data_IF_921481225177
#
_entry.id   IF_921481225177
#
_cell.length_a   1.000
_cell.length_b   1.000
_cell.length_c   1.000
_cell.angle_alpha   90.00
_cell.angle_beta   90.00
_cell.angle_gamma   90.00
#
_symmetry.space_group_name_H-M   'P 1'
#
loop_
_entity.id
_entity.type
_entity.pdbx_description
1 polymer ?
#
# COMPACT_ATOMS: atom_id res chain seq x y z
N UNK A 1 -14.63 -21.57 -9.05
CA UNK A 1 -14.98 -21.13 -7.81
C UNK A 1 -13.34 -20.80 -6.69
N UNK A 2 -14.29 -19.60 -6.52
CA UNK A 2 -12.33 -18.94 -6.11
C UNK A 2 -12.30 -19.61 -4.67
N UNK A 3 -10.55 -20.05 -4.54
CA UNK A 3 -10.13 -20.82 -3.74
C UNK A 3 -9.60 -19.64 -2.51
N UNK A 4 -10.03 -20.33 -1.26
CA UNK A 4 -9.69 -19.49 -0.09
C UNK A 4 -8.62 -19.12 -0.34
N UNK A 5 -7.25 -19.72 -0.54
CA UNK A 5 -5.80 -19.40 -0.52
C UNK A 5 -6.32 -18.26 -1.56
N UNK A 6 -6.49 -18.20 -2.64
CA UNK A 6 -6.54 -17.44 -3.81
C UNK A 6 -6.91 -16.25 -3.34
N UNK A 7 -8.39 -16.17 -2.33
CA UNK A 7 -8.95 -14.96 -1.73
C UNK A 7 -8.35 -14.11 -0.90
N UNK A 8 -7.57 -15.06 0.00
CA UNK A 8 -6.83 -14.76 1.45
C UNK A 8 -5.38 -14.06 0.70
N UNK A 9 -4.83 -14.39 -0.68
CA UNK A 9 -3.50 -14.15 -0.71
C UNK A 9 -4.28 -12.93 -1.76
N UNK A 10 -4.85 -12.60 -2.11
CA UNK A 10 -5.69 -11.48 -2.87
C UNK A 10 -6.41 -10.23 -1.95
N UNK A 11 -6.70 -11.03 -0.95
CA UNK A 11 -7.26 -10.16 0.24
C UNK A 11 -6.11 -9.24 1.14
N UNK A 12 -4.83 -10.03 1.49
CA UNK A 12 -3.87 -9.89 1.93
C UNK A 12 -3.02 -8.86 0.57
N UNK A 13 -2.83 -9.37 -0.55
CA UNK A 13 -2.10 -8.20 -1.51
C UNK A 13 -2.81 -6.78 -1.31
N UNK A 14 -4.53 -6.68 -1.09
CA UNK A 14 -4.89 -5.72 -0.98
C UNK A 14 -4.67 -4.99 0.14
N UNK A 15 -3.54 -5.38 1.67
CA UNK A 15 -3.70 -4.45 2.51
C UNK A 15 -4.78 -5.29 3.80
N UNK A 16 -5.23 -6.00 3.19
CA UNK A 16 -6.02 -6.97 4.60
C UNK A 16 -5.33 -7.74 5.26
N UNK A 17 -5.41 -7.60 6.43
CA UNK A 17 -4.49 -8.57 7.53
C UNK A 17 -4.61 -9.48 7.11
N UNK A 18 -3.79 -10.55 7.27
CA UNK A 18 -3.86 -12.05 6.77
C UNK A 18 -4.94 -12.68 7.84
N UNK A 19 -5.13 -12.18 9.13
CA UNK A 19 -5.98 -12.96 9.84
C UNK A 19 -7.84 -12.68 9.16
N UNK A 20 -7.65 -11.60 9.44
CA UNK A 20 -9.12 -11.09 8.70
C UNK A 20 -9.43 -11.76 8.06
N UNK A 21 -8.49 -11.68 5.92
CA UNK A 21 -8.56 -11.88 5.10
C UNK A 21 -9.05 -13.63 5.07
N UNK A 22 -8.45 -14.77 5.91
CA UNK A 22 -8.60 -15.61 5.98
C UNK A 22 -9.94 -15.61 6.65
N UNK A 23 -10.05 -15.18 7.49
CA UNK A 23 -11.73 -14.83 7.92
C UNK A 23 -12.66 -14.94 7.52
N UNK A 24 -12.65 -13.74 6.50
CA UNK A 24 -13.40 -13.35 5.33
C UNK A 24 -13.75 -14.21 4.27
N UNK A 25 -12.57 -14.99 3.98
CA UNK A 25 -12.58 -15.92 2.77
C UNK A 25 -13.28 -17.48 3.32
N UNK A 26 -13.08 -17.56 4.66
CA UNK A 26 -13.39 -18.73 5.21
C UNK A 26 -15.11 -19.16 5.19
N UNK A 27 -15.33 -17.50 5.95
CA UNK A 27 -16.93 -17.32 5.98
C UNK A 27 -17.60 -17.38 5.23
N UNK A 28 -16.57 -16.25 3.89
CA UNK A 28 -18.19 -16.36 2.86
C UNK A 28 -18.27 -17.64 1.95
N UNK A 29 -16.95 -18.47 1.73
CA UNK A 29 -16.72 -19.99 1.39
C UNK A 29 -18.15 -20.85 1.77
N UNK A 30 -17.73 -20.99 3.20
CA UNK A 30 -18.76 -21.32 4.09
C UNK A 30 -20.19 -21.04 3.55
N UNK A 31 -20.23 -19.76 4.20
CA UNK A 31 -22.04 -19.57 4.09
C UNK A 31 -22.31 -18.96 2.83
N UNK A 32 -21.71 -18.99 1.52
CA UNK A 32 -22.67 -19.36 0.05
C UNK A 32 -21.37 -20.23 -0.96
N UNK A 33 -21.53 -21.21 -0.44
CA UNK A 33 -20.64 -22.56 -1.32
C UNK A 33 -20.78 -22.65 -2.84
N UNK A 34 -21.73 -22.35 -3.58
CA UNK A 34 -22.38 -22.43 -4.98
C UNK A 34 -22.40 -20.93 -5.45
N UNK A 35 -21.81 -19.98 -4.70
CA UNK A 35 -21.78 -18.35 -5.29
C UNK A 35 -21.00 -18.88 -6.74
N UNK A 36 -21.90 -18.17 -7.68
CA UNK A 36 -21.09 -17.60 -9.05
C UNK A 36 -19.85 -16.71 -8.63
N UNK A 37 -18.81 -16.14 -9.28
CA UNK A 37 -17.80 -15.29 -8.82
C UNK A 37 -18.23 -14.02 -8.51
N UNK A 38 -19.01 -13.36 -9.07
CA UNK A 38 -19.58 -11.89 -8.49
C UNK A 38 -20.56 -12.33 -7.64
N UNK A 39 -21.12 -12.79 -7.14
CA UNK A 39 -22.12 -13.15 -5.92
C UNK A 39 -20.77 -13.60 -4.70
N UNK A 40 -19.49 -14.14 -5.06
CA UNK A 40 -19.03 -14.50 -4.07
C UNK A 40 -17.64 -13.06 -3.85
N UNK A 41 -17.95 -12.43 -4.51
CA UNK A 41 -17.48 -11.02 -4.21
C UNK A 41 -18.17 -9.98 -3.39
N UNK A 42 -19.25 -10.19 -3.61
CA UNK A 42 -19.98 -9.40 -3.16
C UNK A 42 -20.30 -9.77 -1.76
N UNK A 43 -20.37 -11.06 -1.50
CA UNK A 43 -20.57 -11.30 0.04
C UNK A 43 -19.29 -11.73 0.54
N UNK A 44 -17.95 -11.61 0.64
CA UNK A 44 -16.81 -11.24 0.12
C UNK A 44 -16.80 -10.32 1.16
N UNK A 45 -17.21 -8.59 -0.31
CA UNK A 45 -17.21 -7.43 0.71
C UNK A 45 -18.08 -7.55 1.97
N UNK A 46 -19.64 -8.10 1.66
CA UNK A 46 -20.27 -7.93 2.78
C UNK A 46 -19.86 -8.71 4.47
N UNK A 47 -18.88 -9.97 4.35
CA UNK A 47 -18.31 -10.35 5.30
C UNK A 47 -17.58 -9.99 5.99
N UNK A 48 -16.51 -8.84 4.86
CA UNK A 48 -15.50 -8.11 5.54
C UNK A 48 -15.86 -6.80 6.10
N UNK A 49 -17.30 -5.98 5.35
CA UNK A 49 -17.43 -5.33 6.31
C UNK A 49 -17.93 -5.79 7.85
N UNK A 50 -18.69 -6.58 7.88
CA UNK A 50 -19.38 -7.07 8.91
C UNK A 50 -18.31 -7.72 9.96
N UNK A 51 -16.94 -7.79 9.60
CA UNK A 51 -16.02 -8.60 10.61
C UNK A 51 -14.82 -7.84 10.47
N UNK A 52 -14.97 -5.91 9.71
CA UNK A 52 -14.25 -4.81 9.97
C UNK A 52 -15.10 -3.95 10.91
N UNK A 53 -16.46 -4.29 11.52
CA UNK A 53 -17.25 -3.37 12.16
C UNK A 53 -17.29 -4.08 13.92
N UNK A 54 -16.84 -2.84 14.45
CA UNK A 54 -16.21 -3.32 15.98
C UNK A 54 -17.92 -3.36 16.97
N UNK A 55 -18.82 -3.14 16.34
CA UNK A 55 -19.76 -3.17 16.51
C UNK A 55 -20.40 -4.79 16.29
N UNK A 56 -20.41 -5.10 15.66
CA UNK A 56 -20.52 -6.95 14.67
C UNK A 56 -20.30 -8.28 16.40
N UNK A 57 -19.07 -7.41 17.03
CA UNK A 57 -18.58 -8.72 17.92
C UNK A 57 -19.52 -8.77 19.26
N UNK A 58 -20.40 -9.74 19.43
CA UNK A 58 -21.39 -10.26 20.18
C UNK A 58 -20.30 -10.51 21.43
N UNK A 59 -20.34 -9.08 22.40
CA UNK A 59 -19.60 -9.51 23.94
C UNK A 59 -18.35 -9.75 23.97
N UNK A 60 -17.61 -8.90 25.83
CA UNK A 60 -18.57 -8.09 26.56
C UNK A 60 -17.58 -6.60 26.49
N UNK A 61 -18.22 -5.61 26.79
CA UNK A 61 -18.25 -4.07 26.98
C UNK A 61 -16.54 -4.03 27.42
N UNK A 62 -15.59 -3.78 26.66
CA UNK A 62 -14.17 -3.49 27.25
C UNK A 62 -14.29 -2.02 28.34
N UNK A 63 -13.51 -2.36 29.34
CA UNK A 63 -13.48 -1.20 30.34
C UNK A 63 -12.36 -0.33 29.71
N UNK A 64 -12.90 1.07 29.81
CA UNK A 64 -12.38 2.64 28.90
C UNK A 64 -10.56 2.08 29.76
N UNK A 65 -9.78 1.82 28.40
CA UNK A 65 -8.69 2.30 28.34
C UNK A 65 -8.60 1.29 27.00
N UNK A 66 -7.84 1.96 25.81
CA UNK A 66 -6.99 1.01 24.55
C UNK A 66 -7.91 0.81 23.24
N UNK A 67 -9.52 1.71 23.23
CA UNK A 67 -9.98 1.95 21.55
C UNK A 67 -9.26 2.64 21.48
N UNK A 68 -8.11 1.74 20.50
CA UNK A 68 -7.39 3.01 19.26
C UNK A 68 -7.99 3.80 18.21
N UNK A 69 -8.12 5.02 18.67
CA UNK A 69 -8.95 5.87 17.70
C UNK A 69 -8.40 5.95 16.63
N UNK A 70 -9.45 5.44 15.47
CA UNK A 70 -9.03 5.72 14.17
C UNK A 70 -8.05 7.28 13.69
N UNK A 71 -6.99 6.94 13.79
CA UNK A 71 -6.33 8.38 14.03
C UNK A 71 -6.83 9.15 12.98
N UNK A 72 -7.03 10.69 12.88
CA UNK A 72 -7.46 11.84 12.19
C UNK A 72 -6.46 11.40 10.81
N UNK A 73 -6.39 11.06 9.43
CA UNK A 73 -5.91 11.13 8.46
C UNK A 73 -4.59 12.41 8.35
N UNK A 74 -3.16 12.37 8.53
CA UNK A 74 -1.93 12.63 8.45
C UNK A 74 -1.66 13.14 7.18
N UNK A 75 -1.38 14.23 6.65
CA UNK A 75 -1.03 14.50 5.27
C UNK A 75 0.54 13.81 5.21
N UNK A 76 0.40 12.88 3.36
CA UNK A 76 1.39 12.07 3.22
C UNK A 76 3.17 12.95 3.49
N UNK A 77 3.07 13.94 2.90
CA UNK A 77 3.80 14.77 3.06
C UNK A 77 4.73 15.48 4.59
N UNK A 78 3.42 15.50 5.74
CA UNK A 78 3.65 16.00 6.49
C UNK A 78 4.45 14.92 7.95
N UNK A 79 3.69 13.55 7.35
CA UNK A 79 4.31 12.29 7.79
C UNK A 79 5.88 11.78 7.90
N UNK A 80 5.97 12.33 6.42
CA UNK A 80 7.37 12.21 5.75
C UNK A 80 8.30 13.14 6.74
N UNK A 81 7.92 14.24 6.31
CA UNK A 81 8.71 15.73 7.04
C UNK A 81 9.05 15.57 8.69
N UNK A 82 8.03 14.87 9.48
CA UNK A 82 8.13 14.99 10.66
C UNK A 82 8.56 13.81 10.71
N UNK A 83 9.13 12.52 10.74
CA UNK A 83 9.59 11.60 10.78
C UNK A 83 11.32 11.38 10.16
N UNK A 84 11.27 12.22 9.07
CA UNK A 84 13.19 12.04 8.61
C UNK A 84 13.12 13.29 9.62
N UNK A 85 12.78 14.26 10.29
CA UNK A 85 13.43 14.43 11.63
C UNK A 85 13.95 14.13 12.64
N UNK A 86 13.28 12.52 12.62
CA UNK A 86 12.70 11.87 14.31
C UNK A 86 13.69 10.73 13.91
N UNK A 87 14.54 10.48 12.95
CA UNK A 87 15.17 9.34 12.64
C UNK A 87 16.15 9.00 13.80
N UNK A 88 15.98 7.91 14.90
CA UNK A 88 16.78 7.51 15.91
C UNK A 88 18.27 7.26 15.49
N UNK A 89 19.07 7.88 15.70
CA UNK A 89 20.62 8.04 16.08
C UNK A 89 21.03 6.61 15.98
N UNK A 90 21.62 6.24 15.31
CA UNK A 90 22.20 4.32 15.79
C UNK A 90 23.43 5.26 16.59
N UNK A 91 23.42 4.57 17.72
CA UNK A 91 24.34 4.79 18.57
C UNK A 91 25.94 4.21 18.30
N UNK A 92 26.70 5.28 17.32
CA UNK A 92 27.93 5.36 17.20
C UNK A 92 28.78 7.16 16.99
N UNK A 93 29.40 7.76 17.14
CA UNK A 93 30.29 8.70 17.06
C UNK A 93 29.51 9.91 17.17
N UNK A 94 29.89 10.93 18.24
CA UNK A 94 29.76 12.01 18.76
C UNK A 94 30.58 13.24 17.80
N UNK A 95 29.44 13.54 16.69
CA UNK A 95 29.96 14.45 16.10
C UNK A 95 28.39 15.55 15.69
N UNK A 96 28.96 16.98 16.15
CA UNK A 96 27.47 17.53 16.56
C UNK A 96 27.39 18.19 15.12
N UNK A 97 26.29 17.74 14.15
CA UNK A 97 25.87 18.40 12.84
C UNK A 97 24.35 19.10 13.66
N UNK A 98 24.00 20.18 12.98
CA UNK A 98 22.98 20.76 13.02
C UNK A 98 21.43 19.90 12.95
N UNK A 99 20.49 20.42 13.85
CA UNK A 99 19.30 19.81 13.63
C UNK A 99 18.43 20.52 12.17
N UNK A 100 18.61 19.38 11.47
CA UNK A 100 18.12 19.61 9.76
C UNK A 100 18.90 19.05 8.82
N UNK A 101 20.36 18.39 9.51
CA UNK A 101 20.49 17.43 8.22
C UNK A 101 19.81 16.11 8.13
N UNK A 102 19.56 15.70 6.52
CA UNK A 102 19.29 14.54 6.33
C UNK A 102 19.10 13.57 6.71
N UNK A 103 18.87 12.23 7.47
CA UNK A 103 18.72 11.40 7.56
C UNK A 103 19.72 10.75 6.47
N UNK A 104 20.61 9.66 7.62
CA UNK A 104 21.32 9.22 6.15
C UNK A 104 21.38 7.35 6.46
N UNK A 105 21.17 6.75 5.54
CA UNK A 105 21.12 5.65 5.42
C UNK A 105 22.05 4.73 6.35
N UNK A 106 21.96 3.92 7.05
CA UNK A 106 23.16 3.20 7.98
C UNK A 106 24.53 2.16 7.09
N UNK A 107 24.07 2.58 5.77
CA UNK A 107 24.97 1.37 4.71
C UNK A 107 25.20 2.42 3.70
N UNK A 108 26.55 2.58 2.98
CA UNK A 108 26.81 3.22 1.83
C UNK A 108 27.15 2.49 0.60
N UNK A 109 27.17 1.29 0.60
CA UNK A 109 27.17 0.84 -0.09
C UNK A 109 26.38 -0.93 0.05
N UNK A 110 26.28 -1.85 -0.93
CA UNK A 110 25.28 -2.95 -1.21
C UNK A 110 25.67 -4.03 0.00
N UNK A 111 27.52 -4.03 -0.09
CA UNK A 111 27.95 -5.32 1.03
C UNK A 111 27.28 -4.65 2.64
N UNK A 112 27.73 -3.27 2.85
CA UNK A 112 27.16 -3.20 4.26
C UNK A 112 25.61 -3.34 4.65
N UNK A 113 24.85 -2.65 3.24
CA UNK A 113 23.60 -3.55 3.46
C UNK A 113 23.27 -4.43 3.31
N UNK A 114 23.50 -5.62 2.82
CA UNK A 114 23.80 -7.13 3.25
C UNK A 114 23.89 -7.25 4.76
N UNK A 115 25.29 -6.72 5.25
CA UNK A 115 25.38 -7.18 6.65
C UNK A 115 24.58 -6.11 7.60
N UNK A 116 24.23 -5.05 7.44
CA UNK A 116 22.91 -4.34 8.32
C UNK A 116 21.87 -5.19 8.23
N UNK A 117 21.11 -5.89 7.29
CA UNK A 117 19.41 -6.28 6.95
C UNK A 117 20.30 -7.76 7.46
N UNK A 118 21.09 -8.65 7.78
CA UNK A 118 21.54 -9.88 8.13
C UNK A 118 21.03 -9.76 9.36
N UNK A 119 21.92 -8.88 10.06
CA UNK A 119 22.51 -8.07 11.50
C UNK A 119 20.82 -8.11 12.49
N UNK A 120 19.59 -8.04 11.65
CA UNK A 120 18.58 -7.40 11.95
C UNK A 120 17.68 -8.05 12.79
N UNK A 121 17.25 -8.21 13.75
CA UNK A 121 16.28 -9.08 14.63
C UNK A 121 14.89 -9.71 14.11
N UNK A 122 14.25 -10.55 14.46
CA UNK A 122 13.19 -11.20 14.10
C UNK A 122 12.09 -11.51 15.40
N UNK A 123 12.16 -10.08 15.59
CA UNK A 123 10.92 -9.98 17.08
C UNK A 123 10.03 -8.94 16.50
N UNK A 124 8.86 -9.29 16.61
CA UNK A 124 7.76 -8.40 15.97
C UNK A 124 7.20 -7.85 17.51
N UNK A 125 6.15 -6.40 17.55
CA UNK A 125 5.04 -6.18 18.34
C UNK A 125 4.20 -7.19 18.35
N UNK A 126 3.23 -7.42 19.81
CA UNK A 126 2.24 -8.55 19.28
C UNK A 126 1.01 -7.33 18.15
N UNK A 127 0.95 -6.48 17.88
CA UNK A 127 0.17 -5.48 17.33
C UNK A 127 0.64 -4.98 16.25
N UNK A 128 1.81 -5.64 15.89
CA UNK A 128 2.59 -5.68 14.58
C UNK A 128 1.45 -5.49 12.94
N UNK A 129 1.40 -4.24 12.11
CA UNK A 129 1.30 -3.92 11.45
C UNK A 129 1.98 -3.74 10.29
N UNK A 130 2.19 -4.41 8.77
CA UNK A 130 3.22 -3.60 8.25
C UNK A 130 2.86 -2.42 7.62
N UNK A 131 3.97 -1.15 7.47
CA UNK A 131 3.47 -0.12 7.21
C UNK A 131 3.29 0.05 6.00
N UNK A 132 2.80 1.17 5.42
CA UNK A 132 2.54 1.17 3.70
C UNK A 132 3.75 1.40 3.12
N UNK A 133 4.67 1.85 3.66
CA UNK A 133 6.29 1.69 3.07
C UNK A 133 6.84 0.47 2.84
N UNK A 134 6.47 -0.23 3.68
CA UNK A 134 6.73 -2.11 3.65
C UNK A 134 5.74 -2.41 2.60
N UNK A 135 4.62 -1.89 2.19
CA UNK A 135 3.29 -2.76 1.52
C UNK A 135 3.78 -2.20 -0.40
N UNK A 136 4.71 -0.71 -0.41
CA UNK A 136 5.09 -0.16 -1.61
C UNK A 136 5.96 -1.48 -1.68
N UNK A 137 7.21 -1.40 -1.16
CA UNK A 137 8.11 -1.88 -0.71
C UNK A 137 7.68 -3.53 -0.75
N UNK A 138 6.50 -4.20 -1.28
CA UNK A 138 6.11 -5.61 -1.40
C UNK A 138 6.10 -5.98 -2.57
N UNK A 139 6.89 -5.20 -3.71
CA UNK A 139 7.50 -6.21 -4.74
C UNK A 139 8.55 -6.32 -3.89
N UNK A 140 9.47 -6.35 -3.00
CA UNK A 140 10.47 -6.67 -2.35
C UNK A 140 10.15 -7.76 -1.30
N UNK A 141 9.11 -8.85 -1.39
CA UNK A 141 8.43 -9.62 -0.41
C UNK A 141 8.74 -10.93 -1.09
N UNK A 142 9.36 -11.39 -1.76
CA UNK A 142 10.24 -12.38 -1.23
C UNK A 142 12.06 -12.14 -0.86
N UNK A 143 12.24 -11.96 0.38
CA UNK A 143 13.48 -11.54 0.96
C UNK A 143 14.38 -12.80 0.30
N UNK A 144 15.52 -12.29 -0.07
CA UNK A 144 16.81 -13.03 -0.62
C UNK A 144 17.35 -12.21 -1.73
N UNK A 145 18.49 -13.36 -1.95
CA UNK A 145 19.92 -12.67 -3.11
C UNK A 145 19.12 -11.88 -4.10
N UNK A 146 18.15 -12.15 -4.41
CA UNK A 146 16.97 -11.80 -6.08
C UNK A 146 16.62 -10.72 -6.00
N UNK A 147 16.28 -9.70 -5.24
CA UNK A 147 15.47 -8.62 -4.73
C UNK A 147 16.74 -7.64 -3.87
N UNK A 148 18.10 -7.89 -3.45
CA UNK A 148 18.73 -7.24 -2.68
C UNK A 148 19.20 -6.03 -3.06
N UNK A 149 19.39 -5.65 -4.27
CA UNK A 149 19.77 -4.26 -5.06
C UNK A 149 18.71 -3.53 -4.96
N UNK A 150 17.35 -3.68 -4.97
CA UNK A 150 16.16 -3.26 -5.29
C UNK A 150 15.84 -2.76 -3.14
N UNK A 151 15.68 -3.45 -2.76
CA UNK A 151 15.51 -2.91 -0.76
C UNK A 151 16.67 -1.88 -0.81
N UNK A 152 18.10 -2.76 -1.19
CA UNK A 152 19.12 -1.28 -0.93
C UNK A 152 19.20 0.23 -1.43
N UNK A 153 18.35 0.04 -2.67
CA UNK A 153 18.46 1.29 -3.46
C UNK A 153 16.84 2.46 -2.84
N UNK A 154 15.91 1.19 -2.06
CA UNK A 154 14.80 1.80 -1.46
C UNK A 154 15.43 2.11 -0.28
N UNK A 155 15.87 1.65 0.50
CA UNK A 155 16.32 2.08 2.06
C UNK A 155 17.17 3.44 1.78
N UNK A 156 18.28 3.26 0.85
CA UNK A 156 19.03 4.52 0.99
C UNK A 156 18.25 5.51 0.49
N UNK A 157 17.57 5.79 -0.73
CA UNK A 157 16.68 6.76 -1.46
C UNK A 157 15.70 7.34 0.46
N UNK A 158 15.53 6.25 1.26
CA UNK A 158 14.54 6.73 2.28
C UNK A 158 15.29 6.15 3.27
N UNK A 159 16.38 6.94 4.03
CA UNK A 159 16.55 6.37 5.06
C UNK A 159 16.41 6.43 6.35
N UNK A 160 14.90 7.21 6.52
CA UNK A 160 13.89 7.25 7.67
C UNK A 160 13.37 5.95 7.53
N UNK A 161 13.20 4.85 6.56
CA UNK A 161 12.83 3.64 6.56
C UNK A 161 13.55 2.89 6.62
N UNK A 162 14.99 2.63 6.64
CA UNK A 162 15.64 2.18 7.32
C UNK A 162 15.96 2.03 8.71
N UNK A 163 15.94 3.00 9.57
CA UNK A 163 15.43 3.65 10.91
C UNK A 163 14.29 2.71 11.68
N UNK A 164 13.63 2.82 10.68
CA UNK A 164 12.09 2.56 11.17
C UNK A 164 11.92 0.72 10.86
N UNK A 165 12.00 0.32 9.67
CA UNK A 165 12.75 -1.28 9.10
C UNK A 165 13.65 -1.43 10.37
N UNK A 166 14.87 -1.41 10.83
CA UNK A 166 15.42 -1.70 12.00
C UNK A 166 14.66 -1.62 13.53
N UNK A 167 14.04 -1.05 13.72
CA UNK A 167 13.01 -0.90 15.22
C UNK A 167 11.90 -1.99 14.60
N UNK A 168 11.23 -2.12 13.70
CA UNK A 168 9.79 -2.78 13.70
C UNK A 168 11.01 -4.25 13.71
N UNK A 169 12.12 -4.81 13.00
CA UNK A 169 12.64 -5.65 13.47
C UNK A 169 13.25 -5.89 14.94
N UNK A 170 13.19 -5.14 15.72
CA UNK A 170 13.26 -5.34 17.26
C UNK A 170 11.98 -5.36 18.27
N UNK A 171 10.91 -5.19 17.72
CA UNK A 171 10.00 -5.48 19.18
C UNK A 171 9.38 -3.90 18.88
N UNK A 172 9.60 -2.91 18.00
CA UNK A 172 8.75 -2.03 18.01
C UNK A 172 7.97 -1.61 17.07
N UNK A 173 6.95 -0.73 17.13
CA UNK A 173 5.66 -0.95 16.46
C UNK A 173 6.32 0.69 15.24
N UNK A 174 6.00 0.48 13.90
CA UNK A 174 6.30 1.07 13.23
C UNK A 174 5.74 3.09 13.05
N UNK A 175 6.13 3.84 13.38
CA UNK A 175 6.44 5.30 12.79
C UNK A 175 5.30 5.94 11.81
N UNK A 176 5.09 5.28 10.64
CA UNK A 176 4.60 5.24 9.80
C UNK A 176 3.15 4.61 9.29
N UNK A 177 2.84 5.10 8.60
CA UNK A 177 1.28 4.84 8.19
C UNK A 177 0.88 3.32 7.90
N UNK A 178 -0.23 2.34 8.20
CA UNK A 178 -0.26 0.77 8.49
C UNK A 178 -1.67 0.85 7.91
N UNK A 179 -2.69 1.92 7.21
CA UNK A 179 -3.53 1.99 7.06
C UNK A 179 -3.86 1.80 5.61
N UNK A 180 -2.75 2.04 4.79
CA UNK A 180 -3.23 2.21 3.03
C UNK A 180 -2.93 3.81 2.97
N UNK A 181 -3.85 4.50 3.57
CA UNK A 181 -3.92 6.15 3.22
C UNK A 181 -3.10 6.61 2.27
N UNK A 182 -1.53 6.20 1.86
CA UNK A 182 -0.72 6.69 1.63
C UNK A 182 -0.31 6.02 0.12
N UNK A 183 -0.88 5.31 -0.14
CA UNK A 183 -1.12 3.89 -1.27
C UNK A 183 -1.68 4.14 -2.15
N UNK A 184 -2.95 5.72 -2.24
CA UNK A 184 -3.68 5.76 -3.29
C UNK A 184 -2.99 6.33 -4.80
N UNK A 185 -3.83 5.85 -5.45
CA UNK A 185 -2.89 6.90 -6.61
C UNK A 185 -4.26 8.06 -7.71
N UNK A 186 -5.57 8.04 -7.19
CA UNK A 186 -5.94 8.89 -7.62
C UNK A 186 -6.54 10.33 -6.48
N UNK A 187 -6.68 11.16 -7.85
CA UNK A 187 -6.71 12.48 -6.56
C UNK A 187 -7.91 13.02 -6.44
N UNK A 188 -9.08 12.87 -5.10
CA UNK A 188 -9.92 13.12 -4.98
C UNK A 188 -10.40 14.59 -5.50
N UNK A 189 -9.59 15.45 -5.34
CA UNK A 189 -9.87 17.02 -5.85
C UNK A 189 -10.49 17.25 -7.07
N UNK A 190 -10.15 15.52 -8.35
CA UNK A 190 -10.92 15.90 -9.48
C UNK A 190 -12.28 14.76 -9.32
N UNK A 191 -12.63 14.51 -8.47
CA UNK A 191 -13.86 13.53 -8.25
C UNK A 191 -14.77 14.78 -7.75
N UNK A 192 -16.22 14.81 -8.20
CA UNK A 192 -17.77 14.93 -7.79
C UNK A 192 -17.13 15.15 -5.97
N UNK A 193 -18.12 16.49 -5.46
CA UNK A 193 -17.63 15.83 -4.25
C UNK A 193 -18.71 15.00 -3.43
N UNK A 194 -19.23 14.36 -4.17
CA UNK A 194 -20.11 13.38 -3.47
C UNK A 194 -19.12 12.04 -3.39
N UNK A 195 -18.39 12.33 -4.32
CA UNK A 195 -17.68 10.58 -4.50
C UNK A 195 -16.34 11.18 -3.76
N UNK A 196 -15.59 12.08 -3.56
CA UNK A 196 -14.77 12.28 -3.04
C UNK A 196 -15.07 12.16 -1.50
N UNK A 197 -16.05 12.49 -1.10
CA UNK A 197 -16.27 12.33 0.43
C UNK A 197 -16.27 11.19 0.73
N UNK A 198 -17.39 10.12 -0.07
CA UNK A 198 -17.82 8.97 0.13
C UNK A 198 -16.04 7.82 -0.19
N UNK A 199 -15.17 8.04 -0.50
CA UNK A 199 -13.93 7.55 -0.48
C UNK A 199 -12.69 8.19 0.47
N UNK A 200 -13.26 9.18 1.03
CA UNK A 200 -12.28 10.12 2.81
C UNK A 200 -13.13 9.05 3.66
N UNK A 201 -14.59 8.78 3.69
CA UNK A 201 -15.02 8.00 5.01
C UNK A 201 -14.89 6.42 4.40
N UNK A 202 -14.39 6.09 3.12
CA UNK A 202 -13.88 4.52 2.63
C UNK A 202 -13.06 4.14 2.33
N UNK A 203 -11.83 4.56 2.27
CA UNK A 203 -10.48 4.26 1.88
C UNK A 203 -10.16 3.11 1.07
N UNK A 204 -10.68 2.02 1.92
CA UNK A 204 -10.73 0.77 1.46
C UNK A 204 -11.42 0.64 -0.08
N UNK A 205 -12.74 0.94 -0.20
CA UNK A 205 -12.96 1.15 -1.41
C UNK A 205 -12.05 1.60 -2.53
N UNK A 206 -11.89 2.57 -2.25
CA UNK A 206 -10.68 3.43 -2.93
C UNK A 206 -9.69 2.41 -3.36
N UNK A 207 -9.07 2.10 -2.36
CA UNK A 207 -7.81 1.10 -2.58
C UNK A 207 -8.04 0.21 -3.72
N UNK A 208 -9.51 -0.85 -3.36
CA UNK A 208 -10.10 -1.45 -3.86
C UNK A 208 -10.19 -1.59 -5.02
N UNK A 209 -10.16 -0.51 -5.61
CA UNK A 209 -11.24 -0.20 -6.96
C UNK A 209 -9.68 0.49 -7.98
N UNK A 210 -8.56 0.58 -7.35
CA UNK A 210 -7.45 1.31 -8.18
C UNK A 210 -6.39 -0.15 -7.78
N UNK A 211 -6.66 -1.18 -6.90
CA UNK A 211 -6.87 -2.40 -7.06
C UNK A 211 -6.81 -3.57 -8.30
N UNK A 212 -8.02 -3.46 -8.84
CA UNK A 212 -8.93 -4.00 -9.87
C UNK A 212 -8.59 -3.10 -11.05
N UNK A 213 -8.15 -2.08 -11.04
CA UNK A 213 -7.49 -1.27 -12.07
C UNK A 213 -8.70 -0.80 -12.55
N UNK A 214 -9.99 -0.30 -12.12
CA UNK A 214 -11.14 0.67 -12.32
C UNK A 214 -11.01 1.84 -11.70
N UNK A 215 -11.86 2.88 -12.71
CA UNK A 215 -12.14 3.88 -12.40
C UNK A 215 -12.65 4.50 -11.17
N UNK A 216 -12.50 4.49 -10.00
CA UNK A 216 -13.24 4.59 -8.98
C UNK A 216 -14.51 5.27 -9.24
N UNK A 217 -14.27 6.26 -9.58
CA UNK A 217 -16.29 7.21 -10.23
C UNK A 217 -16.57 6.33 -11.11
N UNK A 218 -16.71 5.87 -11.82
CA UNK A 218 -17.28 4.86 -12.85
C UNK A 218 -17.68 3.41 -12.50
N UNK A 219 -16.87 3.09 -11.10
CA UNK A 219 -16.81 2.36 -10.27
C UNK A 219 -17.84 1.84 -9.27
N UNK A 220 -17.59 3.35 -8.38
CA UNK A 220 -18.64 3.77 -7.56
C UNK A 220 -19.98 3.86 -8.33
N UNK A 221 -20.77 4.33 -9.55
CA UNK A 221 -21.74 4.90 -10.36
C UNK A 221 -21.93 3.50 -10.50
N UNK A 222 -21.11 2.40 -10.87
CA UNK A 222 -21.60 0.95 -11.16
C UNK A 222 -22.23 0.68 -10.15
N UNK A 223 -21.79 0.51 -8.71
CA UNK A 223 -22.05 -0.53 -7.58
C UNK A 223 -23.28 0.14 -6.98
N UNK A 224 -23.54 1.37 -7.19
CA UNK A 224 -24.78 2.36 -7.01
C UNK A 224 -26.04 2.17 -7.89
N UNK A 225 -25.43 2.15 -8.87
CA UNK A 225 -26.30 2.19 -9.73
C UNK A 225 -27.51 2.61 -10.30
N UNK A 226 -26.27 3.77 -10.89
CA UNK A 226 -26.48 4.92 -10.95
C UNK A 226 -25.91 5.39 -12.63
N UNK A 227 -25.33 4.18 -13.36
CA UNK A 227 -24.82 3.62 -14.53
C UNK A 227 -25.52 1.89 -14.50
N UNK A 228 -25.82 1.63 -16.25
CA UNK A 228 -25.62 0.38 -16.31
C UNK A 228 -24.52 0.57 -17.10
N UNK A 229 -24.12 -0.82 -16.82
CA UNK A 229 -22.90 -1.92 -18.24
C UNK A 229 -24.10 -1.58 -19.50
N UNK A 230 -23.40 -1.45 -20.70
CA UNK A 230 -23.44 -1.84 -21.90
C UNK A 230 -23.85 -3.09 -21.97
N UNK A 231 -25.00 -3.57 -22.92
CA UNK A 231 -25.65 -5.23 -22.70
C UNK A 231 -24.34 -5.92 -24.00
N UNK A 232 -24.48 -7.19 -22.66
CA UNK A 232 -23.64 -8.24 -23.89
C UNK A 232 -21.80 -7.37 -23.56
N UNK A 233 -21.71 -6.91 -22.54
CA UNK A 233 -20.03 -6.80 -22.21
C UNK A 233 -19.80 -7.64 -20.85
N UNK A 234 -18.48 -7.82 -20.95
CA UNK A 234 -17.40 -8.32 -19.77
C UNK A 234 -17.55 -7.13 -19.06
N UNK A 235 -18.48 -7.01 -17.60
CA UNK A 235 -18.51 -5.82 -16.73
C UNK A 235 -17.09 -5.59 -16.55
N UNK A 236 -16.30 -6.67 -15.84
CA UNK A 236 -14.55 -6.49 -15.20
C UNK A 236 -14.01 -5.85 -16.12
N UNK A 237 -14.17 -6.15 -17.19
CA UNK A 237 -13.08 -5.68 -18.83
C UNK A 237 -13.33 -4.37 -19.16
N UNK A 238 -14.77 -3.95 -18.61
CA UNK A 238 -15.45 -2.57 -19.22
C UNK A 238 -14.76 -2.24 -18.27
N UNK A 239 -14.74 -2.13 -17.00
CA UNK A 239 -14.59 -1.53 -15.63
C UNK A 239 -13.23 -0.89 -16.08
N UNK A 240 -12.59 -2.10 -16.79
CA UNK A 240 -10.80 -1.70 -16.29
C UNK A 240 -10.28 -1.27 -17.96
N UNK A 241 -11.25 -0.54 -18.99
CA UNK A 241 -11.27 -0.69 -19.92
C UNK A 241 -11.70 0.81 -20.23
N UNK A 242 -12.59 1.93 -19.42
CA UNK A 242 -13.08 2.70 -19.13
C UNK A 242 -12.99 3.81 -17.91
N UNK A 243 -13.17 4.54 -18.02
CA UNK A 243 -13.33 6.03 -17.32
C UNK A 243 -14.62 7.08 -17.33
N UNK A 244 -15.27 7.28 -15.98
CA UNK A 244 -16.71 7.86 -16.12
C UNK A 244 -15.70 9.56 -16.45
N UNK A 245 -16.56 10.26 -17.13
CA UNK A 245 -15.82 12.32 -17.24
C UNK A 245 -17.17 12.68 -17.28
N UNK A 246 -17.73 13.65 -16.87
CA UNK A 246 -18.55 14.50 -16.94
C UNK A 246 -19.06 14.51 -18.36
N UNK A 247 -18.67 14.06 -18.60
CA UNK A 247 -19.29 13.82 -20.75
C UNK A 247 -19.89 12.67 -20.72
N UNK A 248 -19.76 11.49 -19.93
CA UNK A 248 -20.14 10.28 -19.66
C UNK A 248 -18.60 9.28 -19.72
N UNK A 249 -18.97 7.70 -20.02
CA UNK A 249 -18.00 6.92 -19.98
C UNK A 249 -17.03 6.95 -21.35
N UNK A 250 -16.38 6.72 -21.14
CA UNK A 250 -15.17 6.92 -22.29
C UNK A 250 -13.68 5.59 -22.10
N UNK A 251 -13.51 5.97 -23.08
CA UNK A 251 -11.86 4.56 -23.28
C UNK A 251 -10.83 4.67 -22.42
N UNK A 252 -10.71 3.94 -21.69
CA UNK A 252 -9.07 4.47 -21.24
C UNK A 252 -8.79 2.46 -20.79
N UNK A 253 -7.57 2.49 -21.22
CA UNK A 253 -6.98 1.32 -20.32
C UNK A 253 -6.27 1.62 -18.60
N UNK A 254 -7.25 1.69 -18.36
CA UNK A 254 -7.07 1.96 -16.63
C UNK A 254 -5.55 0.98 -15.86
N UNK A 255 -5.60 -0.22 -16.29
CA UNK A 255 -4.47 -1.01 -16.20
C UNK A 255 -2.96 -0.83 -16.05
N UNK A 256 -2.94 -0.41 -17.55
CA UNK A 256 -1.59 0.70 -17.96
C UNK A 256 -1.61 2.05 -17.33
N UNK A 257 -2.66 2.69 -16.92
CA UNK A 257 -2.76 4.12 -16.05
C UNK A 257 -2.17 3.81 -14.44
N UNK A 258 -2.68 2.58 -13.79
CA UNK A 258 -2.79 2.32 -12.35
C UNK A 258 -1.20 1.79 -12.42
N UNK A 259 -0.69 1.14 -13.53
CA UNK A 259 0.67 0.23 -13.29
C UNK A 259 1.89 1.58 -13.11
N UNK A 260 1.49 2.78 -13.68
CA UNK A 260 2.09 4.16 -13.94
C UNK A 260 1.87 4.84 -13.05
N UNK A 261 0.91 4.96 -12.12
CA UNK A 261 0.60 6.21 -11.85
C UNK A 261 1.42 5.99 -10.40
N UNK A 262 1.89 7.47 -9.88
CA UNK A 262 2.91 7.29 -8.46
C UNK A 262 1.89 7.11 -7.53
N UNK A 263 2.30 6.82 -6.46
CA UNK A 263 1.10 7.11 -5.21
C UNK A 263 1.47 8.36 -4.29
N UNK A 264 0.33 9.30 -4.54
CA UNK A 264 -0.23 10.52 -3.96
C UNK A 264 -0.99 10.66 -2.69
N UNK A 265 -1.06 9.82 -1.96
CA UNK A 265 -2.09 9.54 -0.88
C UNK A 265 -3.10 9.90 -0.63
N UNK A 266 -4.03 10.08 -0.19
CA UNK A 266 -5.47 10.40 0.45
C UNK A 266 -5.75 12.36 0.13
N UNK A 267 -4.06 12.79 0.48
CA UNK A 267 -4.33 14.08 0.32
C UNK A 267 -4.02 14.99 -1.04
N UNK A 268 -3.74 13.47 -1.61
CA UNK A 268 -3.18 13.98 -3.13
C UNK A 268 -1.98 14.56 -3.69
N UNK A 269 -1.23 14.64 -2.09
CA UNK A 269 0.13 15.89 -2.50
C UNK A 269 1.22 14.74 -2.43
N UNK A 270 1.04 13.13 -2.13
CA UNK A 270 2.25 12.74 -1.76
C UNK A 270 2.87 12.01 -2.97
N UNK A 271 2.66 12.64 -4.51
CA UNK A 271 3.19 12.19 -5.68
C UNK A 271 5.17 12.20 -5.10
N UNK A 272 5.60 11.28 -5.65
CA UNK A 272 7.21 11.08 -5.59
C UNK A 272 7.37 10.90 -4.51
N UNK A 273 6.83 10.36 -3.09
CA UNK A 273 7.00 9.79 -1.75
C UNK A 273 7.56 9.15 -1.69
N UNK A 274 7.64 7.90 -2.45
CA UNK A 274 8.36 6.96 -2.22
C UNK A 274 9.56 6.55 -3.42
N UNK A 275 9.85 7.53 -3.80
CA UNK A 275 10.64 7.64 -4.95
C UNK A 275 11.74 6.25 -5.34
N UNK A 276 10.69 6.36 -5.61
CA UNK A 276 10.87 4.63 -6.07
C UNK A 276 11.95 4.14 -7.60
N UNK A 277 12.69 3.00 -7.24
CA UNK A 277 13.07 2.50 -8.65
C UNK A 277 12.69 1.82 -9.85
N UNK A 278 12.59 1.80 -10.94
CA UNK A 278 11.97 0.82 -12.11
C UNK A 278 12.95 0.42 -13.04
N UNK A 279 12.76 -0.39 -13.08
CA UNK A 279 13.39 -1.83 -14.22
C UNK A 279 13.28 -1.23 -15.69
N UNK A 280 13.95 -0.96 -16.09
CA UNK A 280 14.43 -0.86 -17.83
C UNK A 280 14.40 -2.27 -18.53
N UNK A 281 12.94 -2.19 -18.77
CA UNK A 281 12.73 -3.42 -19.91
C UNK A 281 13.90 -3.91 -20.52
N UNK A 282 14.62 -3.10 -21.36
CA UNK A 282 15.20 -3.17 -22.55
C UNK A 282 16.91 -3.72 -21.87
N UNK A 283 17.08 -3.11 -20.73
CA UNK A 283 18.70 -3.29 -20.21
C UNK A 283 18.43 -4.14 -19.28
N UNK A 284 17.51 -4.22 -18.78
CA UNK A 284 17.67 -4.77 -17.28
C UNK A 284 17.80 -4.38 -16.07
N UNK A 285 18.78 -3.06 -16.45
CA UNK A 285 19.00 -2.13 -15.44
C UNK A 285 17.93 -1.23 -14.50
N UNK A 286 18.41 -0.85 -13.07
CA UNK A 286 17.53 -0.05 -12.52
C UNK A 286 17.83 1.39 -12.81
N UNK A 287 16.65 1.80 -13.37
CA UNK A 287 16.53 3.52 -12.91
C UNK A 287 15.91 3.86 -11.70
N UNK A 288 16.89 5.01 -10.66
CA UNK A 288 16.20 5.38 -10.36
C UNK A 288 16.02 6.87 -10.03
N UNK A 289 14.94 7.05 -9.11
CA UNK A 289 14.45 8.44 -9.10
C UNK A 289 14.30 9.87 -9.59
N UNK A 290 16.10 9.96 -9.81
CA UNK A 290 16.81 10.73 -10.38
C UNK A 290 16.85 10.50 -11.31
N UNK A 291 16.83 9.53 -12.46
CA UNK A 291 16.93 9.00 -13.89
C UNK A 291 18.54 8.28 -13.89
N UNK A 292 19.64 8.61 -12.76
CA UNK A 292 20.43 7.48 -12.71
C UNK A 292 20.07 6.01 -12.26
N UNK A 293 21.22 5.43 -13.29
CA UNK A 293 20.91 3.93 -14.11
C UNK A 293 22.04 3.64 -12.72
N UNK A 294 21.50 2.51 -12.36
CA UNK A 294 22.12 1.05 -11.38
C UNK A 294 22.07 0.01 -12.11
N UNK A 295 23.40 -0.91 -11.90
CA UNK A 295 23.40 -2.20 -12.39
C UNK A 295 23.00 -3.38 -11.40
N UNK A 296 21.69 -3.98 -11.50
CA UNK A 296 20.60 -4.72 -11.43
C UNK A 296 21.18 -5.85 -10.09
N UNK A 297 23.00 -5.95 -10.39
CA UNK A 297 23.69 -6.57 -9.58
C UNK A 297 23.95 -6.35 -8.36
N UNK A 298 25.14 -5.33 -8.57
CA UNK A 298 26.17 -4.37 -8.10
C UNK A 298 25.49 -3.25 -7.21
N UNK A 299 24.35 -2.92 -7.94
CA UNK A 299 24.06 -1.96 -6.85
C UNK A 299 24.70 -0.54 -7.22
N UNK A 300 25.82 -0.23 -8.26
CA UNK A 300 26.83 0.64 -8.37
C UNK A 300 26.13 1.39 -9.58
N UNK A 301 26.18 3.03 -9.76
CA UNK A 301 26.26 3.52 -10.86
C UNK A 301 26.43 3.17 -11.95
N UNK A 302 26.02 3.48 -13.45
CA UNK A 302 26.40 2.90 -14.96
C UNK A 302 26.92 4.22 -15.31
N UNK A 303 27.74 4.39 -16.13
CA UNK A 303 28.26 5.72 -16.72
C UNK A 303 27.45 6.05 -18.29
#
# INVERSE_FOLDING_TARGET
MLDISQTTNLLTSIGVSGTLAARAAERTARDHPQADPLTFLKELRNTLEQLGDPAAAGSPKPTAAAAAQATAYKATTDTFSQNAAQAPRAAAALDTKPAGAPAVAPFSNLEEFRAWEKGLGDTFAADYEPPDYIRVASMVMNGGEDTVVDRYMFFKNHPEFAADYEAIRNGQLSKFPTDGSTLVKSDLTTMSPEIAAYYEEHPEALLAAEGFSMDPTLARQRMTGEIDAPFGVNISEWLTENKWTSGGVVAENNRVKYANADYIGMDGKGAGTYKLTRLDPATGNIINFDGRIYDPVTGEPKA
#
